data_IF_783656688419
#
_entry.id   IF_783656688419
#
_cell.length_a   1.000
_cell.length_b   1.000
_cell.length_c   1.000
_cell.angle_alpha   90.00
_cell.angle_beta   90.00
_cell.angle_gamma   90.00
#
_symmetry.space_group_name_H-M   'P 1'
#
loop_
_entity.id
_entity.type
_entity.pdbx_description
1 polymer ?
#
# COMPACT_ATOMS: atom_id res chain seq x y z
N UNK A 1 34.56 -4.29 -0.45
CA UNK A 1 34.00 -5.32 -0.18
C UNK A 1 32.99 -5.43 0.83
N UNK A 2 33.04 -5.34 1.67
CA UNK A 2 31.69 -4.42 3.03
C UNK A 2 30.96 -3.01 2.24
N UNK A 3 31.85 -1.89 1.83
CA UNK A 3 31.29 -0.84 1.36
C UNK A 3 30.12 -0.96 0.21
N UNK A 4 30.17 -2.01 -0.73
CA UNK A 4 29.48 -2.42 -1.68
C UNK A 4 28.44 -3.13 -1.61
N UNK A 5 28.46 -4.06 -0.15
CA UNK A 5 27.30 -4.74 0.35
C UNK A 5 26.34 -4.10 0.77
N UNK A 6 26.87 -2.72 1.57
CA UNK A 6 25.86 -2.03 2.52
C UNK A 6 25.26 -1.04 1.52
N UNK A 7 26.00 -0.58 0.88
CA UNK A 7 25.55 0.01 -0.73
C UNK A 7 24.45 -0.28 -0.96
N UNK A 8 24.42 -1.71 -1.65
CA UNK A 8 23.13 -2.56 -2.13
C UNK A 8 21.84 -3.21 -0.94
N UNK A 9 22.34 -3.29 0.39
CA UNK A 9 21.27 -3.56 1.44
C UNK A 9 20.56 -2.24 1.78
N UNK A 10 21.45 -0.81 1.54
CA UNK A 10 20.61 0.75 1.57
C UNK A 10 20.06 0.49 0.45
N UNK A 11 20.52 0.36 -0.68
CA UNK A 11 20.33 1.01 -1.51
C UNK A 11 18.09 -0.25 -2.54
N UNK A 12 18.43 -1.57 -1.65
CA UNK A 12 17.26 -2.27 -1.51
C UNK A 12 16.01 -2.17 -0.39
N UNK A 13 16.84 -0.95 0.97
CA UNK A 13 15.92 -0.45 1.74
C UNK A 13 14.90 0.17 0.98
N UNK A 14 15.38 1.25 0.42
CA UNK A 14 14.93 2.96 0.27
C UNK A 14 14.28 1.99 -0.94
N UNK A 15 14.43 1.70 -1.94
CA UNK A 15 13.96 1.71 -3.27
C UNK A 15 14.42 -0.13 -4.00
N UNK A 16 13.37 -1.09 -3.53
CA UNK A 16 14.18 -1.71 -3.76
C UNK A 16 13.66 -2.64 -5.74
N UNK A 17 12.74 -1.83 -5.86
CA UNK A 17 12.48 -2.05 -7.43
C UNK A 17 13.49 -1.46 -8.22
N UNK A 18 14.38 -0.76 -8.21
CA UNK A 18 15.56 -0.28 -8.59
C UNK A 18 16.12 -1.27 -9.89
N UNK A 19 16.19 -1.16 -11.06
CA UNK A 19 16.71 -2.20 -11.97
C UNK A 19 18.16 -2.59 -11.87
N UNK A 20 19.55 -1.72 -11.15
CA UNK A 20 20.64 -2.03 -10.82
C UNK A 20 20.82 -2.93 -9.76
N UNK A 21 19.44 -3.14 -8.63
CA UNK A 21 19.66 -3.42 -7.45
C UNK A 21 19.14 -4.81 -7.37
N UNK A 22 18.64 -5.91 -8.62
CA UNK A 22 18.09 -6.65 -8.91
C UNK A 22 18.64 -7.41 -8.52
N UNK A 23 18.62 -8.60 -6.62
CA UNK A 23 19.33 -9.51 -6.36
C UNK A 23 18.34 -11.03 -7.00
N UNK A 24 18.82 -11.41 -8.16
CA UNK A 24 18.03 -12.49 -8.27
C UNK A 24 17.96 -13.74 -7.47
N UNK A 25 18.43 -13.93 -6.10
CA UNK A 25 18.26 -14.90 -5.42
C UNK A 25 17.55 -14.74 -3.95
N UNK A 26 16.41 -14.11 -4.42
CA UNK A 26 15.32 -14.00 -2.78
C UNK A 26 14.38 -14.78 -3.20
N UNK A 27 14.80 -16.17 -2.58
CA UNK A 27 13.79 -17.58 -2.54
C UNK A 27 12.53 -17.16 -1.64
N UNK A 28 13.15 -15.61 -0.73
CA UNK A 28 12.07 -15.22 0.14
C UNK A 28 11.24 -14.06 -0.31
N UNK A 29 9.96 -13.92 0.62
CA UNK A 29 9.10 -12.58 -0.22
C UNK A 29 10.28 -11.57 -0.26
N UNK A 30 9.85 -11.02 -1.67
CA UNK A 30 10.95 -9.58 -1.78
C UNK A 30 10.15 -8.47 -0.29
N UNK A 31 11.51 -8.09 -0.32
CA UNK A 31 11.43 -6.80 1.08
C UNK A 31 11.09 -5.81 0.30
N UNK A 32 9.83 -5.36 0.92
CA UNK A 32 9.34 -4.02 0.45
C UNK A 32 9.80 -3.19 0.83
N UNK A 33 10.72 -2.31 0.05
CA UNK A 33 11.14 -1.13 0.48
C UNK A 33 10.94 0.39 0.64
N UNK A 34 11.19 1.16 1.13
CA UNK A 34 10.25 2.12 1.94
C UNK A 34 9.72 3.22 0.48
N UNK A 35 9.81 3.20 -0.80
CA UNK A 35 9.17 3.73 -1.88
C UNK A 35 8.11 3.11 -2.26
N UNK A 36 7.93 1.36 -1.98
CA UNK A 36 6.97 0.52 -2.50
C UNK A 36 5.49 0.72 -1.07
N UNK A 37 6.28 1.26 0.01
CA UNK A 37 5.23 1.24 1.25
C UNK A 37 4.27 2.15 0.89
N UNK A 38 4.77 3.47 0.33
CA UNK A 38 4.29 4.99 -0.11
C UNK A 38 3.28 5.22 -1.37
N UNK A 39 3.99 4.15 -2.75
CA UNK A 39 3.54 4.66 -4.01
C UNK A 39 2.81 3.49 -4.64
N UNK A 40 1.66 3.65 -5.33
CA UNK A 40 0.85 2.20 -5.70
C UNK A 40 -0.62 2.69 -5.09
N UNK A 41 -1.52 1.75 -5.33
CA UNK A 41 -2.90 1.33 -4.44
C UNK A 41 -2.74 1.36 -3.23
N UNK A 42 -2.29 0.11 -2.88
CA UNK A 42 -1.88 0.17 -1.54
C UNK A 42 -1.01 0.66 -0.61
N UNK A 43 -0.52 1.52 -1.31
CA UNK A 43 0.30 2.40 -0.55
C UNK A 43 0.03 3.75 0.16
N UNK A 44 1.05 4.11 1.17
CA UNK A 44 0.49 5.02 2.47
C UNK A 44 -0.25 6.22 1.65
N UNK A 45 0.22 6.71 0.58
CA UNK A 45 -0.96 8.02 0.18
C UNK A 45 -1.96 7.38 -0.26
N UNK A 46 -2.35 6.72 -0.62
CA UNK A 46 -3.69 6.78 -1.60
C UNK A 46 -4.70 5.55 -0.90
N UNK A 47 -4.22 4.09 0.03
CA UNK A 47 -4.18 3.59 0.74
C UNK A 47 -5.19 4.15 1.92
N UNK A 48 -3.95 4.93 2.11
CA UNK A 48 -4.64 5.42 3.80
C UNK A 48 -4.36 6.72 3.99
N UNK A 49 -4.24 8.07 3.24
CA UNK A 49 -4.12 8.91 3.58
C UNK A 49 -5.38 9.85 2.59
N UNK A 50 -5.52 9.62 1.15
CA UNK A 50 -6.73 9.84 0.75
C UNK A 50 -7.90 9.55 1.04
N UNK A 51 -7.97 7.69 1.47
CA UNK A 51 -9.16 7.38 2.24
C UNK A 51 -9.10 6.70 3.11
N UNK A 52 -9.75 7.05 4.32
CA UNK A 52 -9.40 6.06 5.60
C UNK A 52 -10.92 5.12 5.24
N UNK A 53 -10.72 4.27 6.96
CA UNK A 53 -11.94 4.12 7.37
C UNK A 53 -12.37 4.35 8.69
N UNK A 54 -13.49 5.18 8.55
CA UNK A 54 -13.90 6.36 9.59
C UNK A 54 -15.00 4.86 10.60
N UNK A 55 -14.95 6.06 11.77
CA UNK A 55 -15.95 5.54 13.03
C UNK A 55 -17.16 6.15 12.41
N UNK A 56 -18.23 5.25 13.40
CA UNK A 56 -19.62 5.58 13.56
C UNK A 56 -20.56 5.58 11.98
N UNK A 57 -19.67 4.75 11.26
CA UNK A 57 -20.85 4.75 10.19
C UNK A 57 -21.63 2.83 9.89
N UNK A 58 -22.43 2.98 9.14
CA UNK A 58 -22.89 1.93 8.84
C UNK A 58 -23.14 1.43 7.23
N UNK A 59 -23.17 0.03 7.21
CA UNK A 59 -23.89 -0.59 5.81
C UNK A 59 -24.73 -1.03 5.34
N UNK A 60 -25.86 -1.74 5.12
CA UNK A 60 -26.79 -2.69 4.79
C UNK A 60 -27.01 -2.89 3.06
N UNK A 61 -28.07 -3.58 3.52
CA UNK A 61 -28.82 -3.79 1.90
C UNK A 61 -30.13 -2.78 1.78
N UNK A 62 -30.51 -1.87 0.58
CA UNK A 62 -31.33 -1.71 0.81
C UNK A 62 -32.37 -2.18 -0.19
N UNK A 63 -34.01 -2.10 0.39
CA UNK A 63 -35.17 -2.61 0.19
C UNK A 63 -35.91 -1.38 -0.26
N UNK A 64 -37.21 -1.46 -0.99
CA UNK A 64 -37.92 -0.84 -1.87
C UNK A 64 -39.28 -0.81 -0.32
N UNK A 65 -39.30 0.89 -0.13
CA UNK A 65 -40.49 1.22 0.80
C UNK A 65 -41.35 2.47 0.20
N UNK A 66 -42.92 2.09 -0.06
CA UNK A 66 -43.51 2.74 -1.36
C UNK A 66 -43.66 4.54 0.07
N UNK A 67 -43.85 3.71 1.66
CA UNK A 67 -44.67 4.49 2.39
C UNK A 67 -43.58 5.84 2.76
N UNK A 68 -42.31 5.39 2.27
CA UNK A 68 -41.69 6.82 2.75
C UNK A 68 -41.21 8.08 1.75
N UNK A 69 -41.16 9.08 2.48
CA UNK A 69 -40.90 10.27 1.61
C UNK A 69 -39.82 10.69 0.99
N UNK A 70 -39.85 11.61 -0.04
CA UNK A 70 -38.61 11.96 -1.07
C UNK A 70 -37.31 11.94 0.26
N UNK A 71 -37.21 12.95 1.02
CA UNK A 71 -36.50 13.57 1.73
C UNK A 71 -36.38 12.63 3.54
N UNK A 72 -36.56 11.60 3.24
CA UNK A 72 -36.40 10.02 4.03
C UNK A 72 -35.28 9.22 3.98
#
# INVERSE_FOLDING_TARGET
DNWLLLQNEVGLYINSDHPSIQSSNMQSQPLQGFVQRLKGKHGRFRGNLSGKRVNFTGRTVISPDPNLKITE
#
